data_IF_740360541755
#
_entry.id   IF_740360541755
#
_cell.length_a   1.000
_cell.length_b   1.000
_cell.length_c   1.000
_cell.angle_alpha   90.00
_cell.angle_beta   90.00
_cell.angle_gamma   90.00
#
_symmetry.space_group_name_H-M   'P 1'
#
loop_
_entity.id
_entity.type
_entity.pdbx_description
1 polymer ?
#
# COMPACT_ATOMS: atom_id res chain seq x y z
N UNK A 1 -5.69 -2.36 -2.10
CA UNK A 1 -5.05 -1.12 -0.75
C UNK A 1 -5.45 -1.51 0.42
N UNK A 2 -6.75 -1.76 0.50
CA UNK A 2 -7.23 -2.08 2.25
C UNK A 2 -6.59 -3.14 2.36
N UNK A 3 -6.73 -4.53 2.48
CA UNK A 3 -6.43 -5.61 2.86
C UNK A 3 -5.19 -5.67 3.08
N UNK A 4 -4.20 -5.17 2.16
CA UNK A 4 -2.88 -5.21 2.18
C UNK A 4 -2.83 -3.73 3.76
N UNK A 5 -3.17 -2.64 3.67
CA UNK A 5 -2.88 -1.96 4.80
C UNK A 5 -3.21 -2.40 6.37
N UNK A 6 -4.55 -3.20 6.19
CA UNK A 6 -4.72 -3.63 7.61
C UNK A 6 -3.29 -4.99 7.68
N UNK A 7 -3.36 -5.76 6.61
CA UNK A 7 -2.11 -6.76 6.84
C UNK A 7 -0.97 -6.26 7.26
N UNK A 8 -0.71 -5.14 6.73
CA UNK A 8 0.37 -3.85 7.89
C UNK A 8 0.29 -3.67 8.85
N UNK A 9 -0.87 -3.54 9.63
CA UNK A 9 -0.94 -2.97 10.65
C UNK A 9 -1.20 -4.53 11.82
N UNK A 10 -1.50 -5.73 11.57
CA UNK A 10 -1.62 -7.03 11.98
C UNK A 10 -0.03 -7.59 11.84
N UNK A 11 0.89 -7.58 10.69
CA UNK A 11 1.66 -8.85 10.38
C UNK A 11 2.89 -7.84 10.83
N UNK A 12 3.93 -9.20 10.80
CA UNK A 12 5.45 -8.56 10.74
C UNK A 12 5.87 -7.60 9.82
N UNK A 13 6.37 -6.51 9.15
CA UNK A 13 7.17 -5.82 8.76
C UNK A 13 7.40 -6.91 7.45
N UNK A 14 8.10 -7.74 7.31
CA UNK A 14 8.59 -8.86 6.08
C UNK A 14 7.43 -9.66 5.55
N UNK A 15 6.27 -9.83 6.29
CA UNK A 15 5.61 -10.29 5.69
C UNK A 15 4.36 -9.13 5.52
N UNK A 16 4.40 -8.19 6.13
CA UNK A 16 3.24 -7.20 5.43
C UNK A 16 4.36 -6.84 3.28
N UNK A 17 5.33 -6.46 3.69
CA UNK A 17 5.56 -6.56 2.59
C UNK A 17 5.25 -7.81 1.38
N UNK A 18 5.84 -8.82 1.63
CA UNK A 18 5.53 -10.08 1.03
C UNK A 18 3.79 -9.81 0.82
N UNK A 19 3.04 -9.90 1.07
CA UNK A 19 1.23 -9.63 1.29
C UNK A 19 1.27 -8.55 -0.12
N UNK A 20 1.94 -7.58 0.38
CA UNK A 20 1.85 -6.46 -0.50
C UNK A 20 2.09 -6.82 -2.03
N UNK A 21 3.59 -7.34 -2.50
CA UNK A 21 3.73 -7.88 -3.79
C UNK A 21 2.85 -8.78 -4.37
N UNK A 22 2.72 -9.79 -3.74
CA UNK A 22 1.93 -10.75 -3.83
C UNK A 22 0.52 -10.45 -4.47
N UNK A 23 -0.09 -9.74 -3.51
CA UNK A 23 -1.57 -9.70 -3.84
C UNK A 23 -2.09 -8.91 -5.13
N UNK A 24 -1.39 -7.60 -5.89
CA UNK A 24 -1.32 -7.12 -7.07
C UNK A 24 -1.44 -8.43 -8.34
N UNK A 25 -0.28 -8.96 -7.98
CA UNK A 25 0.43 -10.35 -8.97
C UNK A 25 -0.51 -11.79 -8.92
N UNK A 26 -1.10 -12.10 -8.14
CA UNK A 26 -1.67 -13.22 -7.77
C UNK A 26 -3.48 -12.64 -8.23
N UNK A 27 -4.09 -11.46 -7.94
CA UNK A 27 -4.63 -10.29 -8.70
C UNK A 27 -5.02 -10.47 -10.14
N UNK A 28 -3.40 -9.87 -10.42
CA UNK A 28 -3.45 -9.69 -12.11
C UNK A 28 -3.83 -11.18 -12.68
N UNK A 29 -3.00 -11.95 -12.47
CA UNK A 29 -3.29 -13.42 -12.60
C UNK A 29 -4.88 -14.12 -12.64
N UNK A 30 -5.53 -13.98 -11.51
CA UNK A 30 -6.99 -14.44 -11.44
C UNK A 30 -7.79 -13.75 -12.12
N UNK A 31 -7.64 -12.46 -12.18
CA UNK A 31 -9.06 -11.70 -12.64
C UNK A 31 -8.59 -11.12 -13.46
N UNK A 32 -7.48 -11.13 -14.50
CA UNK A 32 -6.92 -10.24 -15.11
C UNK A 32 -6.90 -8.67 -15.44
N UNK A 33 -7.21 -8.59 -13.74
CA UNK A 33 -6.61 -6.65 -13.20
C UNK A 33 -5.82 -6.95 -11.84
N UNK A 34 -4.90 -6.47 -11.91
CA UNK A 34 -4.26 -5.41 -12.55
C UNK A 34 -4.03 -5.79 -14.03
N UNK A 35 -3.22 -4.95 -15.39
CA UNK A 35 -2.84 -5.41 -16.57
C UNK A 35 -1.20 -5.83 -15.67
N UNK A 36 -0.96 -7.26 -16.05
CA UNK A 36 0.25 -7.44 -15.76
C UNK A 36 1.56 -7.16 -16.04
N UNK A 37 1.50 -5.95 -17.02
CA UNK A 37 2.74 -4.83 -17.13
C UNK A 37 1.80 -3.78 -17.87
N UNK A 38 2.50 -2.81 -17.42
CA UNK A 38 3.26 -2.52 -16.22
C UNK A 38 2.49 -2.22 -14.82
N UNK A 39 1.27 -2.58 -14.79
CA UNK A 39 0.95 -1.68 -13.79
C UNK A 39 0.48 -2.56 -12.41
N UNK A 40 0.35 -4.14 -12.98
CA UNK A 40 1.06 -4.94 -11.86
C UNK A 40 1.87 -4.79 -11.19
N UNK A 41 3.14 -4.46 -11.64
CA UNK A 41 4.28 -4.09 -11.00
C UNK A 41 4.57 -2.98 -10.72
N UNK A 42 3.96 -1.46 -10.74
CA UNK A 42 3.76 -0.91 -10.31
C UNK A 42 3.01 -0.89 -8.99
N UNK A 43 2.09 -1.62 -9.09
CA UNK A 43 1.03 -1.49 -7.92
C UNK A 43 2.00 -2.54 -6.54
N UNK A 44 2.31 -3.65 -7.23
CA UNK A 44 3.22 -4.31 -6.03
C UNK A 44 4.46 -3.85 -5.80
N UNK A 45 5.04 -3.01 -5.98
CA UNK A 45 5.97 -2.21 -5.40
C UNK A 45 5.59 -1.13 -4.37
N UNK A 46 4.09 -0.24 -4.95
CA UNK A 46 3.73 0.59 -4.08
C UNK A 46 2.83 -0.33 -2.79
N UNK A 47 2.24 -1.72 -3.07
CA UNK A 47 1.63 -1.88 -2.11
C UNK A 47 2.64 -2.96 -1.56
N UNK A 48 3.71 -2.96 -1.44
CA UNK A 48 4.88 -3.77 -0.93
C UNK A 48 4.76 -2.88 0.29
N UNK A 49 5.47 -1.32 -0.49
CA UNK A 49 5.64 -0.43 0.47
C UNK A 49 4.73 0.57 1.36
N UNK A 50 3.23 0.43 1.00
CA UNK A 50 2.36 0.49 1.52
C UNK A 50 2.53 -0.39 3.13
N UNK A 51 2.39 -2.07 2.86
CA UNK A 51 2.55 -2.97 3.40
C UNK A 51 3.51 -2.89 4.55
N UNK A 52 5.06 -2.65 4.30
CA UNK A 52 5.84 -2.48 5.13
C UNK A 52 6.30 -1.44 6.09
N UNK A 53 5.58 -0.07 5.54
CA UNK A 53 5.65 1.45 6.03
C UNK A 53 4.93 1.27 7.19
N UNK A 54 3.41 0.75 6.65
CA UNK A 54 2.62 0.68 8.12
C UNK A 54 2.54 0.03 9.19
N UNK A 55 3.71 -1.77 8.74
CA UNK A 55 3.98 -2.02 9.96
C UNK A 55 5.22 -1.72 10.73
N UNK A 56 6.09 -1.20 10.16
CA UNK A 56 7.20 -0.55 11.02
C UNK A 56 6.76 0.56 11.51
N UNK A 57 6.10 1.82 10.73
CA UNK A 57 5.22 2.67 11.84
C UNK A 57 4.44 2.51 12.93
N UNK A 58 3.49 1.29 13.12
CA UNK A 58 2.87 1.01 14.11
C UNK A 58 4.30 -0.09 15.21
N UNK A 59 5.43 -0.96 14.74
CA UNK A 59 5.56 -1.89 15.77
C UNK A 59 7.07 -1.18 16.10
N UNK A 60 8.01 -0.59 15.35
CA UNK A 60 9.05 0.21 15.53
C UNK A 60 9.31 1.53 15.85
N UNK A 61 7.79 2.34 16.03
CA UNK A 61 8.05 3.37 15.58
C UNK A 61 6.99 3.64 16.94
N UNK A 62 6.21 2.92 17.47
CA UNK A 62 4.96 2.89 18.30
C UNK A 62 3.51 4.18 17.93
N UNK A 63 3.43 4.31 16.78
CA UNK A 63 2.88 5.37 16.13
C UNK A 63 1.68 4.88 15.97
N UNK A 64 0.67 5.13 16.45
CA UNK A 64 -0.86 5.27 16.41
C UNK A 64 -1.41 5.02 14.80
N UNK A 65 -2.53 4.28 14.68
CA UNK A 65 -3.28 3.80 13.44
C UNK A 65 -3.15 4.94 12.23
N UNK A 66 -3.60 6.43 12.63
CA UNK A 66 -3.98 7.39 11.62
C UNK A 66 -2.81 7.99 11.52
N UNK A 67 -1.48 8.07 12.30
CA UNK A 67 -0.04 8.57 11.95
C UNK A 67 0.38 7.55 10.51
N UNK A 68 0.48 6.21 11.16
CA UNK A 68 1.11 4.68 10.33
C UNK A 68 0.14 5.52 9.09
N UNK A 69 -0.97 5.18 9.09
CA UNK A 69 -1.82 4.98 7.74
C UNK A 69 -1.03 6.17 6.73
N UNK A 70 -1.37 7.53 7.76
CA UNK A 70 -0.81 8.83 6.26
C UNK A 70 0.79 8.30 6.23
N UNK A 71 1.56 7.94 6.83
CA UNK A 71 3.04 7.54 6.64
C UNK A 71 3.06 6.82 5.57
N UNK A 72 2.48 5.79 5.65
CA UNK A 72 2.61 4.60 4.61
C UNK A 72 2.04 4.83 3.18
N UNK A 73 0.46 5.43 3.37
CA UNK A 73 -0.09 6.37 1.89
C UNK A 73 0.94 7.72 1.28
N UNK A 74 1.93 7.99 1.81
CA UNK A 74 3.66 8.94 1.76
C UNK A 74 3.69 8.14 0.67
N UNK A 75 4.79 7.11 1.60
CA UNK A 75 5.39 6.61 1.04
C UNK A 75 5.40 5.39 -0.26
N UNK A 76 3.83 4.78 -0.43
CA UNK A 76 3.72 4.41 -1.59
C UNK A 76 3.58 4.80 -2.66
N UNK A 77 3.04 6.47 -2.42
CA UNK A 77 2.95 7.37 -3.28
C UNK A 77 4.49 7.84 -4.33
N UNK A 78 5.23 7.44 -3.11
CA UNK A 78 6.50 7.83 -3.38
C UNK A 78 7.27 6.42 -4.38
N UNK A 79 6.96 5.24 -3.60
CA UNK A 79 7.74 3.78 -4.33
C UNK A 79 7.02 3.61 -6.08
N UNK A 80 5.42 4.02 -5.87
CA UNK A 80 5.08 4.16 -7.32
C UNK A 80 5.78 5.23 -8.07
N UNK A 81 5.86 6.49 -7.57
CA UNK A 81 6.41 7.52 -8.75
C UNK A 81 7.40 6.98 -9.21
N UNK A 82 8.14 6.29 -8.31
CA UNK A 82 9.94 5.94 -8.31
C UNK A 82 10.05 4.61 -9.80
N UNK A 83 9.00 3.72 -9.24
CA UNK A 83 8.87 2.64 -10.06
C UNK A 83 8.24 2.71 -11.76
N UNK A 84 7.77 3.80 -11.68
CA UNK A 84 7.00 4.66 -13.28
C UNK A 84 8.38 5.03 -13.73
N UNK A 85 9.02 6.27 -12.91
CA UNK A 85 10.42 6.50 -13.47
C UNK A 85 11.46 5.35 -13.99
N UNK A 86 11.75 4.20 -13.10
CA UNK A 86 12.19 3.08 -13.72
C UNK A 86 12.02 2.74 -15.03
N UNK A 87 10.60 2.34 -14.89
CA UNK A 87 9.99 1.87 -16.05
C UNK A 87 10.07 2.46 -17.45
N UNK A 88 9.99 4.10 -16.80
CA UNK A 88 10.17 4.59 -18.27
C UNK A 88 11.38 4.47 -18.88
N UNK A 89 12.43 4.78 -18.14
CA UNK A 89 13.73 4.83 -18.35
C UNK A 89 14.30 3.39 -18.76
N UNK A 90 13.71 2.45 -18.45
CA UNK A 90 14.65 0.57 -18.93
C UNK A 90 13.29 0.29 -19.45
N UNK A 91 12.45 0.68 -19.87
CA UNK A 91 11.52 -0.38 -20.70
C UNK A 91 10.71 0.47 -22.05
N UNK A 92 11.25 1.99 -21.94
CA UNK A 92 10.10 2.89 -22.88
C UNK A 92 9.02 3.09 -22.87
N UNK A 93 8.14 2.73 -21.41
CA UNK A 93 7.12 2.73 -21.51
C UNK A 93 6.45 4.59 -21.46
N UNK A 94 5.67 4.60 -21.73
CA UNK A 94 4.87 5.93 -22.61
C UNK A 94 3.75 6.50 -20.84
N UNK A 95 4.45 6.86 -19.99
CA UNK A 95 4.32 6.96 -18.80
C UNK A 95 5.06 8.32 -17.91
N UNK A 96 3.95 9.15 -17.82
CA UNK A 96 5.15 10.13 -16.76
C UNK A 96 5.32 10.01 -15.07
N UNK A 97 6.50 9.83 -14.75
CA UNK A 97 6.20 9.91 -12.84
C UNK A 97 4.94 10.95 -12.57
N UNK A 98 5.13 12.38 -12.29
CA UNK A 98 4.43 12.94 -12.02
C UNK A 98 3.34 13.40 -12.39
N UNK A 99 3.36 12.93 -13.50
CA UNK A 99 1.36 12.97 -13.62
C UNK A 99 0.54 11.63 -13.28
N UNK A 100 1.71 10.51 -13.28
CA UNK A 100 0.93 9.20 -12.84
C UNK A 100 0.57 9.44 -11.30
N UNK A 101 1.60 10.12 -9.88
CA UNK A 101 1.62 10.29 -8.97
C UNK A 101 0.31 11.15 -8.61
N UNK A 102 0.35 12.67 -9.62
CA UNK A 102 -0.72 13.41 -9.32
C UNK A 102 -2.03 12.98 -9.85
N UNK A 103 -2.16 12.19 -10.79
CA UNK A 103 -2.89 11.38 -10.96
C UNK A 103 -3.74 10.20 -10.02
N UNK A 104 -3.22 9.64 -9.56
CA UNK A 104 -3.20 8.69 -8.07
C UNK A 104 -3.76 9.42 -7.53
N UNK A 105 -3.09 10.66 -6.95
CA UNK A 105 -3.62 11.15 -5.77
C UNK A 105 -5.05 11.81 -5.85
N UNK A 106 -5.45 12.44 -7.19
CA UNK A 106 -6.80 12.69 -7.29
C UNK A 106 -7.58 12.00 -7.29
N UNK A 107 -7.39 11.28 -8.42
CA UNK A 107 -8.52 9.95 -8.56
C UNK A 107 -8.57 9.09 -7.54
N UNK A 108 -7.43 9.21 -6.37
CA UNK A 108 -7.17 8.44 -5.03
C UNK A 108 -8.05 9.33 -3.81
N UNK A 109 -8.85 10.20 -4.09
CA UNK A 109 -8.73 10.98 -2.93
C UNK A 109 -10.07 10.35 -2.36
N UNK A 110 -10.81 10.19 -3.12
CA UNK A 110 -12.56 9.59 -2.46
C UNK A 110 -12.04 7.88 -1.71
N UNK A 111 -11.12 7.32 -2.64
CA UNK A 111 -10.34 5.85 -1.63
C UNK A 111 -9.36 6.27 -0.41
N UNK A 112 -8.74 7.38 -0.18
CA UNK A 112 -8.27 7.68 0.57
C UNK A 112 -9.35 8.33 1.81
N UNK A 113 -10.12 8.78 1.29
CA UNK A 113 -11.39 9.46 2.67
C UNK A 113 -12.10 8.06 2.93
N UNK A 114 -12.52 7.19 2.53
CA UNK A 114 -12.77 5.71 3.21
C UNK A 114 -11.72 5.15 3.82
N UNK A 115 -10.37 4.78 3.33
CA UNK A 115 -9.52 4.38 3.72
C UNK A 115 -9.18 5.15 5.03
N UNK A 116 -9.16 5.93 5.36
CA UNK A 116 -9.17 7.00 6.75
C UNK A 116 -9.94 6.93 7.81
N UNK A 117 -11.54 6.52 7.56
CA UNK A 117 -12.09 5.92 8.01
C UNK A 117 -12.81 4.17 8.54
N UNK A 118 -12.37 3.79 7.85
CA UNK A 118 -12.65 2.57 7.78
C UNK A 118 -11.65 1.30 8.45
N UNK A 119 -9.98 2.11 7.63
CA UNK A 119 -8.95 0.94 8.16
C UNK A 119 -9.18 1.35 10.00
N UNK A 120 -8.99 2.31 10.60
CA UNK A 120 -8.93 2.50 12.02
C UNK A 120 -10.15 1.84 12.71
N UNK A 121 -11.61 1.83 11.86
CA UNK A 121 -12.03 1.84 12.43
C UNK A 121 -12.25 -0.21 12.64
N UNK A 122 -11.74 -0.68 11.86
CA UNK A 122 -11.55 -2.45 11.84
C UNK A 122 -10.18 -2.50 12.14
N UNK A 123 -9.37 -1.75 12.30
CA UNK A 123 -8.22 -2.40 13.14
C UNK A 123 -8.46 -2.03 14.32
N UNK A 124 -9.28 -1.43 15.26
CA UNK A 124 -9.93 -1.06 16.64
C UNK A 124 -10.54 -1.83 16.95
N UNK A 125 -11.58 -2.38 16.32
CA UNK A 125 -12.07 -3.56 16.30
C UNK A 125 -11.49 -4.77 16.51
N UNK A 126 -10.35 -5.39 15.22
CA UNK A 126 -9.67 -6.57 15.72
C UNK A 126 -9.16 -6.65 16.69
N UNK A 127 -8.22 -5.55 17.38
CA UNK A 127 -7.47 -5.24 18.12
C UNK A 127 -8.40 -5.67 19.44
N UNK A 128 -9.84 -4.79 19.64
CA UNK A 128 -10.46 -5.72 20.58
C UNK A 128 -10.60 -6.66 20.68
N UNK A 129 -11.21 -7.33 19.83
CA UNK A 129 -11.74 -8.76 19.91
C UNK A 129 -10.88 -9.67 19.58
N UNK A 130 -9.20 -9.55 19.14
CA UNK A 130 -8.77 -10.52 19.23
C UNK A 130 -7.81 -10.78 20.11
N UNK A 131 -8.23 -9.89 21.70
CA UNK A 131 -6.96 -9.65 22.82
C UNK A 131 -5.69 -9.77 22.04
N UNK A 132 -5.22 -9.42 21.02
CA UNK A 132 -4.11 -8.90 20.54
C UNK A 132 -3.16 -8.55 21.20
N UNK A 133 -2.21 -9.10 22.38
CA UNK A 133 -1.38 -8.23 22.98
C UNK A 133 -0.57 -7.12 22.27
N UNK A 134 -0.77 -6.50 22.93
CA UNK A 134 0.22 -5.13 22.55
C UNK A 134 1.50 -5.77 22.69
N UNK A 135 2.29 -5.73 21.52
CA UNK A 135 3.78 -6.42 21.51
C UNK A 135 4.46 -4.93 21.75
#
# INVERSE_FOLDING_TARGET
HIPVLIGGFLLSPKLALLLGIITPVLSGMLTGMPVMFPMAVIMAFELGIYGLAASLAVRKFNLSVIPSLIVSMIAGRIAAGLTVAILVELFGVKMNPLIYIKGAIITGIPGIIIQLIFIPALVYAIKSYVKIKSV
#
